data_IF_486145089494
#
_entry.id   IF_486145089494
#
_cell.length_a   1.000
_cell.length_b   1.000
_cell.length_c   1.000
_cell.angle_alpha   90.00
_cell.angle_beta   90.00
_cell.angle_gamma   90.00
#
_symmetry.space_group_name_H-M   'P 1'
#
loop_
_entity.id
_entity.type
_entity.pdbx_description
1 polymer ?
#
# COMPACT_ATOMS: atom_id res chain seq x y z
N UNK A 1 -6.78 37.26 16.60
CA UNK A 1 -6.98 36.45 16.09
C UNK A 1 -6.18 36.40 14.41
N UNK A 2 -4.66 35.93 15.15
CA UNK A 2 -4.08 35.63 14.07
C UNK A 2 -4.75 34.31 13.21
N UNK A 3 -5.72 34.44 12.22
CA UNK A 3 -6.01 33.39 11.00
C UNK A 3 -4.75 32.47 10.81
N UNK A 4 -4.74 31.13 11.28
CA UNK A 4 -3.82 30.45 10.88
C UNK A 4 -3.30 30.13 9.75
N UNK A 5 -2.64 30.37 8.92
CA UNK A 5 -2.84 30.21 7.20
C UNK A 5 -2.32 28.95 7.25
N UNK A 6 -3.47 27.42 6.73
CA UNK A 6 -3.13 26.56 6.74
C UNK A 6 -2.65 25.96 5.65
N UNK A 7 -1.19 26.10 6.00
CA UNK A 7 0.08 25.56 5.02
C UNK A 7 -0.22 23.95 4.15
N UNK A 8 -0.55 24.11 2.81
CA UNK A 8 -0.79 22.63 2.19
C UNK A 8 0.48 21.72 2.25
N UNK A 9 0.29 20.65 2.61
CA UNK A 9 1.64 19.60 2.00
C UNK A 9 2.08 19.78 1.04
N UNK A 10 3.27 20.16 1.21
CA UNK A 10 4.02 20.32 -0.52
C UNK A 10 4.58 19.28 -1.24
N UNK A 11 4.18 17.67 -0.76
CA UNK A 11 4.33 16.27 -1.53
C UNK A 11 3.76 16.55 -2.30
N UNK A 12 4.66 16.64 -3.91
CA UNK A 12 3.64 16.47 -5.11
C UNK A 12 3.93 15.21 -5.60
N UNK A 13 2.77 14.80 -6.39
CA UNK A 13 2.63 13.54 -6.92
C UNK A 13 3.02 13.08 -8.15
N UNK A 14 3.24 11.82 -8.77
CA UNK A 14 3.57 11.70 -9.88
C UNK A 14 2.70 12.35 -10.74
N UNK A 15 1.27 12.20 -11.08
CA UNK A 15 0.64 13.36 -11.68
C UNK A 15 0.65 14.72 -11.70
N UNK A 16 1.36 14.97 -10.96
CA UNK A 16 2.17 16.09 -10.77
C UNK A 16 1.19 17.63 -10.21
N UNK A 17 0.24 16.92 -9.64
CA UNK A 17 -0.72 17.57 -8.39
C UNK A 17 0.20 17.22 -7.01
N UNK A 18 -0.49 18.34 -5.94
CA UNK A 18 0.17 18.18 -4.70
C UNK A 18 -1.21 17.46 -4.06
N UNK A 19 -0.54 16.79 -2.63
CA UNK A 19 -1.31 16.37 -2.04
C UNK A 19 -2.62 17.52 -0.94
N UNK A 20 -3.66 16.97 -0.89
CA UNK A 20 -4.76 17.67 -0.09
C UNK A 20 -4.08 18.18 1.17
N UNK A 21 -3.92 17.13 1.76
CA UNK A 21 -3.76 17.37 3.76
C UNK A 21 -3.14 18.44 4.46
N UNK A 22 -3.51 19.29 5.31
CA UNK A 22 -2.49 19.98 5.70
C UNK A 22 -1.65 19.24 6.41
N UNK A 23 -0.06 20.66 5.84
CA UNK A 23 1.36 19.95 5.97
C UNK A 23 1.14 20.28 8.03
N UNK A 24 2.10 19.65 8.57
CA UNK A 24 2.39 19.21 9.92
C UNK A 24 2.39 20.77 10.37
N UNK A 25 2.72 21.47 11.39
CA UNK A 25 2.95 22.61 11.91
C UNK A 25 4.57 22.27 12.17
N UNK A 26 5.50 23.08 11.76
CA UNK A 26 6.94 22.59 11.72
C UNK A 26 7.51 22.06 11.36
N UNK A 27 6.91 20.92 10.47
CA UNK A 27 7.13 20.00 9.12
C UNK A 27 9.20 20.52 8.47
N UNK A 28 9.61 20.07 8.68
CA UNK A 28 11.11 20.48 8.04
C UNK A 28 10.54 20.75 6.69
N UNK A 29 9.77 19.31 5.65
CA UNK A 29 9.71 19.68 4.45
C UNK A 29 8.65 20.40 3.66
N UNK A 30 7.41 20.80 4.64
CA UNK A 30 6.10 21.45 4.92
C UNK A 30 5.36 19.96 4.42
N UNK A 31 5.31 19.00 4.53
CA UNK A 31 4.65 17.90 4.54
C UNK A 31 3.56 17.45 5.46
N UNK A 32 2.50 17.12 5.03
CA UNK A 32 1.70 16.21 6.45
C UNK A 32 1.98 15.14 7.11
N UNK A 33 1.34 14.92 7.70
CA UNK A 33 1.50 13.80 8.74
C UNK A 33 1.75 12.00 8.24
N UNK A 34 1.02 12.21 6.82
CA UNK A 34 1.24 10.65 5.82
C UNK A 34 3.11 10.62 4.90
N UNK A 35 3.24 12.27 4.94
CA UNK A 35 4.44 12.20 3.55
C UNK A 35 5.31 12.40 4.36
N UNK A 36 5.77 12.86 6.09
CA UNK A 36 6.39 13.40 7.03
C UNK A 36 7.44 11.87 7.35
N UNK A 37 8.47 12.14 7.75
CA UNK A 37 9.31 10.43 8.71
C UNK A 37 9.61 11.44 9.61
N UNK A 38 8.78 11.26 11.07
CA UNK A 38 9.31 11.88 12.37
C UNK A 38 9.73 10.66 13.33
N UNK A 39 10.17 10.77 13.83
CA UNK A 39 10.53 10.07 15.58
C UNK A 39 9.13 10.21 16.11
N UNK A 40 8.25 11.00 16.28
CA UNK A 40 7.26 11.09 17.50
C UNK A 40 6.08 11.26 16.51
N UNK A 41 6.38 10.88 15.63
CA UNK A 41 4.72 11.22 14.64
C UNK A 41 3.52 10.32 15.32
N UNK A 42 2.43 11.02 15.86
CA UNK A 42 1.26 10.71 15.80
C UNK A 42 0.62 9.22 15.14
N UNK A 43 1.12 7.89 15.33
CA UNK A 43 1.22 6.87 14.31
C UNK A 43 -0.42 6.24 14.45
N UNK A 44 -1.05 6.81 15.75
CA UNK A 44 -2.80 6.59 16.36
C UNK A 44 -3.57 7.10 14.93
N UNK A 45 -3.50 8.60 15.33
CA UNK A 45 -3.76 9.36 14.90
C UNK A 45 -3.79 9.52 13.20
N UNK A 46 -2.61 8.92 12.51
CA UNK A 46 -2.59 9.04 11.20
C UNK A 46 -2.73 7.25 10.45
N UNK A 47 -3.13 6.72 11.27
CA UNK A 47 -3.50 5.21 10.83
C UNK A 47 -5.11 5.43 10.92
N UNK A 48 -5.69 5.82 12.12
CA UNK A 48 -7.28 6.18 12.37
C UNK A 48 -7.67 7.48 10.86
N UNK A 49 -6.67 8.22 10.81
CA UNK A 49 -7.21 8.56 9.79
C UNK A 49 -7.42 8.49 8.11
N UNK A 50 -6.47 7.34 8.08
CA UNK A 50 -5.93 6.62 6.94
C UNK A 50 -7.46 5.69 6.65
N UNK A 51 -7.67 5.06 7.80
CA UNK A 51 -8.54 4.00 7.45
C UNK A 51 -9.98 4.72 7.48
N UNK A 52 -9.84 6.03 7.87
CA UNK A 52 -11.39 6.81 8.03
C UNK A 52 -11.30 6.97 6.27
N UNK A 53 -10.77 7.81 5.73
CA UNK A 53 -10.13 8.39 4.54
C UNK A 53 -10.27 6.99 3.41
N UNK A 54 -9.65 5.86 3.83
CA UNK A 54 -10.11 4.57 2.39
C UNK A 54 -11.47 4.03 2.87
N UNK A 55 -12.67 4.17 3.94
CA UNK A 55 -13.91 4.00 4.21
C UNK A 55 -14.69 5.16 3.14
N UNK A 56 -14.39 6.06 3.29
CA UNK A 56 -14.76 7.76 2.62
C UNK A 56 -15.08 7.69 0.90
N UNK A 57 -14.16 6.62 0.37
CA UNK A 57 -13.94 6.21 -1.41
C UNK A 57 -12.37 6.87 -1.36
N UNK A 58 -11.53 7.64 -0.79
CA UNK A 58 -10.29 8.12 -1.03
C UNK A 58 -9.17 7.04 -1.67
N UNK A 59 -8.93 7.70 -2.98
CA UNK A 59 -8.17 6.44 -3.62
C UNK A 59 -6.85 7.03 -3.96
N UNK A 60 -6.42 7.74 -3.88
CA UNK A 60 -5.05 8.31 -3.86
C UNK A 60 -4.37 8.31 -2.56
N UNK A 61 -3.52 7.34 -2.01
CA UNK A 61 -2.34 7.13 -0.83
C UNK A 61 -0.88 7.39 -1.52
N UNK A 62 -1.20 8.31 -2.32
CA UNK A 62 0.58 8.20 -2.91
C UNK A 62 1.70 8.76 -2.04
N UNK A 63 2.54 7.97 -1.74
CA UNK A 63 3.78 8.43 -0.73
C UNK A 63 3.61 8.62 0.62
N UNK A 64 2.34 7.85 0.94
CA UNK A 64 1.88 7.68 2.57
C UNK A 64 3.09 6.61 2.87
N UNK A 65 3.31 7.09 4.04
CA UNK A 65 4.18 6.34 5.76
C UNK A 65 2.89 6.34 5.81
N UNK A 66 2.66 4.59 6.27
CA UNK A 66 1.60 3.99 7.16
C UNK A 66 2.84 2.94 7.87
N UNK A 67 2.22 2.74 9.45
CA UNK A 67 2.38 1.94 10.20
C UNK A 67 1.62 0.19 10.53
N UNK A 68 2.11 -0.67 10.63
CA UNK A 68 1.38 -1.69 11.57
C UNK A 68 -0.34 -1.95 10.82
N UNK A 69 -0.42 -1.67 9.29
CA UNK A 69 -1.68 -1.46 8.21
C UNK A 69 -2.33 -3.14 8.67
N UNK A 70 -3.60 -2.92 8.86
CA UNK A 70 -4.41 -4.34 9.15
C UNK A 70 -5.93 -4.14 8.50
N UNK A 71 -6.10 -4.19 7.50
CA UNK A 71 -7.50 -3.78 7.29
C UNK A 71 -8.49 -5.12 7.86
N UNK A 72 -8.71 -6.15 7.86
CA UNK A 72 -9.14 -7.31 8.49
C UNK A 72 -9.74 -6.28 9.87
N UNK A 73 -8.29 -6.20 10.82
CA UNK A 73 -8.85 -6.10 12.31
C UNK A 73 -9.36 -4.14 11.95
N UNK A 74 -9.36 -3.40 11.24
CA UNK A 74 -10.03 -2.19 10.63
C UNK A 74 -11.41 -2.48 10.45
N UNK A 75 -11.82 -4.09 10.22
CA UNK A 75 -13.31 -4.16 10.05
C UNK A 75 -13.62 -4.03 8.45
N UNK A 76 -12.23 -3.52 7.67
CA UNK A 76 -12.75 -3.41 6.07
C UNK A 76 -12.29 -5.07 5.92
N UNK A 77 -13.10 -5.08 4.57
CA UNK A 77 -13.65 -6.53 4.20
C UNK A 77 -13.35 -6.52 2.28
N UNK A 78 -13.71 -5.13 1.98
CA UNK A 78 -14.16 -4.92 0.31
C UNK A 78 -13.51 -3.79 0.46
N UNK A 79 -13.16 -3.64 -0.50
CA UNK A 79 -12.63 -2.42 -0.92
C UNK A 79 -12.98 -2.26 -2.56
N UNK A 80 -14.09 -0.77 -3.03
CA UNK A 80 -15.05 -1.46 -3.98
C UNK A 80 -14.60 -0.18 -4.89
N UNK A 81 -13.75 0.74 -4.55
CA UNK A 81 -13.30 1.76 -5.27
C UNK A 81 -11.65 1.32 -5.66
N UNK A 82 -11.14 1.95 -6.73
CA UNK A 82 -9.81 1.83 -6.74
C UNK A 82 -9.03 2.44 -6.02
N UNK A 83 -7.58 1.99 -5.71
CA UNK A 83 -7.01 2.52 -4.47
C UNK A 83 -5.14 2.70 -5.56
N UNK A 84 -5.11 3.84 -5.01
CA UNK A 84 -3.61 3.99 -5.66
C UNK A 84 -2.51 4.25 -4.49
N UNK A 85 -1.35 3.02 -3.88
CA UNK A 85 -0.62 3.25 -2.78
C UNK A 85 0.51 3.75 -3.51
N UNK A 86 1.02 4.12 -4.66
CA UNK A 86 2.42 4.44 -5.13
C UNK A 86 2.77 5.19 -4.35
N UNK A 87 4.20 4.42 -4.70
CA UNK A 87 5.45 4.89 -3.78
C UNK A 87 4.96 5.00 -2.46
N UNK A 88 4.05 4.12 -1.75
CA UNK A 88 3.53 4.24 -0.27
C UNK A 88 4.90 3.26 0.34
N UNK A 89 5.17 3.51 1.47
CA UNK A 89 6.19 2.81 2.50
C UNK A 89 4.68 1.82 3.63
N UNK A 90 4.67 1.04 3.88
CA UNK A 90 4.21 0.39 4.90
C UNK A 90 5.76 -0.50 5.57
N UNK A 91 5.34 0.09 6.85
CA UNK A 91 6.30 -0.20 8.08
C UNK A 91 5.31 -0.81 8.96
N UNK A 92 6.28 -1.97 9.59
CA UNK A 92 6.12 -3.10 10.24
C UNK A 92 5.32 -3.63 9.52
N UNK A 93 4.69 -4.80 10.17
CA UNK A 93 3.58 -6.10 9.28
C UNK A 93 2.29 -5.20 8.52
N UNK A 94 1.78 -5.55 7.83
CA UNK A 94 0.96 -5.14 6.56
C UNK A 94 -0.50 -6.34 6.36
N UNK A 95 -1.26 -6.19 6.45
CA UNK A 95 -2.75 -7.13 6.32
C UNK A 95 -3.41 -6.35 5.50
N UNK A 96 -3.92 -7.08 4.15
CA UNK A 96 -5.16 -7.07 3.02
C UNK A 96 -5.35 -8.80 3.33
N UNK A 97 -5.36 -9.63 4.56
CA UNK A 97 -6.04 -10.75 4.29
C UNK A 97 -7.45 -10.72 4.17
N UNK A 98 -7.94 -11.79 3.43
CA UNK A 98 -9.03 -11.78 2.64
C UNK A 98 -9.78 -10.52 2.51
N UNK A 99 -8.80 -9.70 2.28
CA UNK A 99 -10.04 -8.76 1.68
C UNK A 99 -10.13 -8.84 -0.35
N UNK A 100 -11.32 -8.58 -0.15
CA UNK A 100 -11.77 -8.36 -1.62
C UNK A 100 -11.59 -7.06 -2.50
N UNK A 101 -10.72 -6.80 -3.54
CA UNK A 101 -10.55 -5.59 -4.06
C UNK A 101 -11.84 -5.30 -5.37
N UNK A 102 -12.39 -5.15 -5.46
CA UNK A 102 -13.66 -4.88 -6.46
C UNK A 102 -13.22 -4.25 -7.91
N UNK A 103 -12.15 -3.29 -7.68
CA UNK A 103 -11.75 -2.32 -8.81
C UNK A 103 -10.10 -2.50 -8.52
N UNK A 104 -9.10 -1.78 -9.86
CA UNK A 104 -7.64 -1.75 -9.63
C UNK A 104 -7.03 -1.24 -8.14
N UNK A 105 -6.00 -2.25 -7.89
CA UNK A 105 -5.20 -1.49 -7.01
C UNK A 105 -3.54 -1.57 -7.29
N UNK A 106 -3.27 -0.04 -7.60
CA UNK A 106 -2.06 -0.11 -7.59
C UNK A 106 -1.02 0.23 -6.38
N UNK A 107 0.51 -0.21 -6.33
CA UNK A 107 1.26 -0.89 -4.94
C UNK A 107 2.57 -0.43 -6.15
N UNK A 108 2.40 0.35 -7.61
CA UNK A 108 3.60 0.89 -8.08
C UNK A 108 4.83 1.38 -7.11
N UNK A 109 6.03 0.78 -6.66
CA UNK A 109 6.92 1.57 -6.41
C UNK A 109 7.01 1.07 -4.73
N UNK A 110 6.11 0.61 -4.04
CA UNK A 110 5.48 0.69 -3.09
C UNK A 110 6.59 -0.43 -2.11
N UNK A 111 6.60 0.04 -0.89
CA UNK A 111 7.80 -0.76 0.00
C UNK A 111 6.95 -1.38 1.08
N UNK A 112 7.03 -2.39 1.04
CA UNK A 112 6.82 -3.13 2.48
C UNK A 112 8.10 -4.06 3.51
N UNK A 113 8.36 -3.00 4.50
CA UNK A 113 9.32 -3.05 5.16
C UNK A 113 9.16 -4.05 6.30
N UNK A 114 8.01 -4.49 6.73
CA UNK A 114 7.49 -5.86 7.01
C UNK A 114 6.80 -6.82 6.45
N UNK A 115 6.35 -7.95 7.41
CA UNK A 115 5.42 -9.08 6.57
C UNK A 115 4.67 -8.40 6.33
N UNK A 116 4.13 -8.48 5.20
CA UNK A 116 3.00 -8.69 4.79
C UNK A 116 1.68 -10.19 4.50
N UNK A 117 1.09 -9.72 4.59
CA UNK A 117 -0.20 -11.00 4.29
C UNK A 117 -1.17 -10.18 3.62
N UNK A 118 -1.40 -11.27 2.06
CA UNK A 118 -2.33 -11.12 1.18
C UNK A 118 -2.94 -12.17 0.96
N UNK A 119 -3.18 -13.27 1.71
CA UNK A 119 -3.40 -14.71 1.95
C UNK A 119 -4.66 -14.37 1.84
N UNK A 120 -5.74 -14.92 0.82
CA UNK A 120 -6.94 -15.60 0.44
C UNK A 120 -7.75 -14.19 0.04
N UNK A 121 -6.99 -12.79 -0.39
CA UNK A 121 -7.13 -12.08 -0.81
C UNK A 121 -7.77 -11.94 -2.31
N UNK A 122 -9.05 -11.40 -2.69
CA UNK A 122 -9.45 -11.49 -4.08
C UNK A 122 -9.56 -10.47 -4.75
N UNK A 123 -8.52 -10.00 -6.29
CA UNK A 123 -8.40 -9.23 -6.98
C UNK A 123 -9.17 -9.53 -7.89
N UNK A 124 -10.80 -8.52 -8.39
CA UNK A 124 -11.30 -8.69 -9.32
C UNK A 124 -11.03 -7.90 -10.27
N UNK A 125 -10.27 -6.73 -10.02
CA UNK A 125 -9.49 -5.81 -10.65
C UNK A 125 -8.08 -6.23 -10.95
N UNK A 126 -7.12 -5.49 -12.18
CA UNK A 126 -5.75 -5.70 -12.12
C UNK A 126 -4.75 -5.39 -10.76
N UNK A 127 -4.39 -5.96 -10.26
CA UNK A 127 -3.34 -5.41 -9.21
C UNK A 127 -1.78 -5.56 -9.91
N UNK A 128 -1.43 -4.03 -9.35
CA UNK A 128 -0.06 -3.74 -10.05
C UNK A 128 0.98 -3.46 -8.93
N UNK A 129 2.34 -4.50 -8.50
CA UNK A 129 3.49 -4.45 -7.50
C UNK A 129 4.50 -3.99 -8.60
N UNK A 130 4.55 -3.23 -9.32
CA UNK A 130 5.58 -3.41 -10.80
C UNK A 130 6.51 -2.46 -9.94
N UNK A 131 8.02 -2.60 -9.61
CA UNK A 131 9.14 -1.97 -8.76
C UNK A 131 8.56 -2.02 -7.17
N UNK A 132 7.46 -2.71 -6.53
CA UNK A 132 7.27 -3.23 -5.62
C UNK A 132 8.48 -3.76 -5.15
N UNK A 133 9.16 -3.39 -3.02
CA UNK A 133 10.11 -4.08 -2.67
C UNK A 133 9.23 -4.54 -1.76
N UNK A 134 9.62 -5.97 -1.39
CA UNK A 134 9.22 -6.48 -0.22
C UNK A 134 10.14 -7.16 0.78
N UNK A 135 11.34 -6.41 1.60
CA UNK A 135 12.00 -6.81 2.41
C UNK A 135 11.69 -7.65 3.02
N UNK A 136 11.13 -7.53 3.85
CA UNK A 136 10.49 -8.96 4.79
C UNK A 136 9.86 -10.37 4.55
N UNK A 137 8.84 -10.24 4.00
CA UNK A 137 8.22 -11.58 3.60
C UNK A 137 6.83 -11.35 2.82
N UNK A 138 6.16 -11.63 2.15
CA UNK A 138 4.73 -11.80 1.59
C UNK A 138 4.40 -13.32 1.10
N UNK A 139 2.98 -13.04 2.00
CA UNK A 139 1.77 -14.45 1.64
C UNK A 139 0.91 -14.11 0.96
N UNK A 140 1.05 -14.26 -0.42
CA UNK A 140 0.01 -14.58 -1.26
C UNK A 140 -0.82 -15.90 -1.54
N UNK A 141 -0.51 -16.77 -0.82
CA UNK A 141 -1.11 -18.02 -0.18
C UNK A 141 -2.75 -17.80 -0.38
N UNK A 142 -3.38 -18.72 -1.19
CA UNK A 142 -5.09 -18.66 -1.53
C UNK A 142 -5.29 -17.12 -2.03
N UNK A 143 -4.74 -16.87 -2.48
CA UNK A 143 -4.94 -15.77 -3.23
C UNK A 143 -5.38 -15.68 -4.63
N UNK A 144 -6.73 -15.06 -5.33
CA UNK A 144 -7.04 -15.42 -6.00
C UNK A 144 -7.00 -13.79 -7.07
N UNK A 145 -6.59 -13.94 -8.25
CA UNK A 145 -5.88 -12.62 -9.34
C UNK A 145 -6.99 -12.98 -10.74
N UNK A 146 -7.94 -12.40 -10.38
CA UNK A 146 -9.48 -12.58 -11.36
C UNK A 146 -8.74 -11.53 -12.50
N UNK A 147 -8.42 -10.54 -12.30
CA UNK A 147 -8.38 -9.17 -13.43
C UNK A 147 -6.84 -9.73 -13.88
N UNK A 148 -5.78 -10.08 -13.43
CA UNK A 148 -4.12 -10.05 -13.21
C UNK A 148 -3.31 -9.48 -12.57
N UNK A 149 -1.94 -9.79 -12.39
CA UNK A 149 -1.19 -9.71 -11.65
C UNK A 149 0.07 -8.91 -11.94
N UNK A 150 0.67 -7.72 -12.29
CA UNK A 150 1.39 -7.61 -12.34
C UNK A 150 3.05 -7.23 -11.44
N UNK A 151 4.29 -7.85 -11.59
CA UNK A 151 5.32 -7.74 -11.03
C UNK A 151 6.79 -7.37 -11.55
N UNK A 152 6.35 -6.51 -12.39
CA UNK A 152 7.58 -6.06 -13.46
C UNK A 152 8.34 -5.58 -12.09
N UNK A 153 9.68 -5.93 -12.32
CA UNK A 153 10.93 -5.55 -11.61
C UNK A 153 10.84 -5.52 -10.38
N UNK A 154 9.49 -6.45 -9.23
CA UNK A 154 9.07 -6.36 -8.31
C UNK A 154 10.70 -7.09 -7.43
N UNK A 155 10.61 -7.10 -6.33
CA UNK A 155 11.91 -7.42 -5.39
C UNK A 155 11.86 -8.20 -4.07
N UNK A 156 11.87 -9.23 -4.24
CA UNK A 156 11.30 -10.23 -3.08
C UNK A 156 12.63 -10.50 -2.01
N UNK A 157 12.89 -9.46 -0.85
CA UNK A 157 14.20 -9.45 -0.48
C UNK A 157 13.88 -10.78 0.46
N UNK A 158 12.69 -10.46 1.24
CA UNK A 158 12.13 -11.67 1.64
C UNK A 158 11.81 -12.95 0.86
N UNK A 159 11.24 -13.97 1.81
CA UNK A 159 10.51 -15.31 1.16
C UNK A 159 9.24 -14.50 0.45
N UNK A 160 8.66 -14.97 -0.41
CA UNK A 160 7.16 -14.95 -1.23
C UNK A 160 6.78 -15.97 -1.40
N UNK A 161 5.51 -16.27 -0.91
CA UNK A 161 4.41 -17.25 -0.93
C UNK A 161 3.77 -17.38 -1.63
N UNK A 162 2.94 -17.89 -2.63
CA UNK A 162 1.73 -18.04 -3.46
C UNK A 162 1.40 -19.50 -3.62
N UNK A 163 1.29 -20.32 -1.99
CA UNK A 163 0.98 -21.80 -1.85
C UNK A 163 -0.80 -21.32 -2.49
N UNK A 164 -1.34 -22.06 -3.28
CA UNK A 164 -2.61 -22.06 -4.09
C UNK A 164 -3.30 -20.89 -4.20
N UNK A 165 -1.85 -20.23 -4.83
CA UNK A 165 -2.39 -19.11 -5.51
C UNK A 165 -3.41 -19.20 -6.77
N UNK A 166 -4.00 -18.49 -7.21
CA UNK A 166 -4.94 -18.76 -8.48
C UNK A 166 -4.81 -17.40 -9.04
N UNK A 167 -4.28 -17.48 -10.35
CA UNK A 167 -4.59 -16.69 -11.81
C UNK A 167 -5.03 -16.69 -12.80
N UNK A 168 -6.18 -16.03 -12.61
CA UNK A 168 -7.09 -16.66 -13.69
C UNK A 168 -7.00 -15.38 -15.28
N UNK A 169 -6.75 -13.81 -14.37
CA UNK A 169 -6.17 -13.40 -15.69
C UNK A 169 -4.37 -13.66 -15.91
N UNK A 170 -3.80 -12.68 -16.32
CA UNK A 170 -2.47 -12.52 -16.55
C UNK A 170 -1.35 -12.16 -15.79
N UNK A 171 -0.45 -13.60 -15.14
CA UNK A 171 0.67 -12.66 -14.54
C UNK A 171 1.55 -12.81 -14.80
N UNK A 172 2.09 -11.53 -14.72
CA UNK A 172 3.69 -10.78 -15.24
C UNK A 172 4.94 -10.69 -14.65
N UNK A 173 6.12 -11.26 -14.23
CA UNK A 173 6.75 -11.50 -13.32
C UNK A 173 8.33 -10.84 -14.21
N UNK A 174 8.30 -10.40 -14.74
CA UNK A 174 9.38 -9.99 -16.01
C UNK A 174 10.22 -9.20 -15.06
N UNK A 175 11.78 -9.90 -15.01
CA UNK A 175 12.46 -8.55 -14.35
C UNK A 175 12.52 -8.62 -12.89
N UNK A 176 10.97 -9.89 -12.40
CA UNK A 176 11.21 -9.52 -10.67
C UNK A 176 12.63 -10.93 -10.44
N UNK A 177 12.71 -10.02 -8.67
CA UNK A 177 13.56 -11.30 -8.43
C UNK A 177 13.46 -11.32 -6.88
N UNK A 178 13.74 -13.00 -6.70
CA UNK A 178 13.01 -13.26 -5.47
C UNK A 178 14.79 -14.18 -5.01
N UNK A 179 14.95 -12.96 -3.81
CA UNK A 179 16.18 -13.12 -2.77
C UNK A 179 16.13 -13.52 -2.15
N UNK A 180 15.18 -13.46 -0.99
CA UNK A 180 14.91 -14.17 -0.27
C UNK A 180 13.89 -15.33 -0.69
N UNK A 181 13.54 -16.32 -1.52
CA UNK A 181 13.28 -17.56 -1.62
C UNK A 181 11.87 -17.53 -2.74
N UNK A 182 11.07 -18.37 -2.86
CA UNK A 182 9.59 -18.10 -3.32
C UNK A 182 9.21 -19.80 -3.68
N UNK A 183 8.04 -20.28 -3.45
CA UNK A 183 7.14 -21.44 -2.97
C UNK A 183 6.20 -20.61 -4.26
N UNK A 184 6.28 -21.41 -5.18
CA UNK A 184 4.70 -22.08 -6.03
C UNK A 184 4.15 -22.61 -5.80
N UNK A 185 3.97 -23.51 -4.88
CA UNK A 185 3.24 -24.82 -4.78
C UNK A 185 1.96 -25.02 -5.20
#
# INVERSE_FOLDING_TARGET
MEESIMVQCSYKRFDGTFCEEEALPGSPNGYCIFHEELENKDIEGCMRLFYQKLRNGEENFEGYILKDVDLPKAGIKEIKQRVLFLNTKFYGDASFKNIEFKEYVDFLMAIFGGKVDFSKAKFEGWVNFSGATFEGGVDFSEATFEGGAYFLEAKFEGWAYFLEAKFEGWAYFLEAKFEGGVDFS
#
